data_IF_979561035370
#
_entry.id   IF_979561035370
#
_cell.length_a   1.000
_cell.length_b   1.000
_cell.length_c   1.000
_cell.angle_alpha   90.00
_cell.angle_beta   90.00
_cell.angle_gamma   90.00
#
_symmetry.space_group_name_H-M   'P 1'
#
loop_
_entity.id
_entity.type
_entity.pdbx_description
1 polymer ?
#
# COMPACT_ATOMS: atom_id res chain seq x y z
N UNK A 1 -1.88 12.92 11.75
CA UNK A 1 -1.73 14.22 10.77
C UNK A 1 -0.05 13.53 9.89
N UNK A 2 -0.53 13.77 8.77
CA UNK A 2 0.70 13.95 7.43
C UNK A 2 -0.17 14.37 6.69
N UNK A 3 0.54 15.38 5.10
CA UNK A 3 0.11 16.38 4.03
C UNK A 3 -0.83 16.15 3.44
N UNK A 4 -1.50 16.10 3.20
CA UNK A 4 -2.53 15.70 1.64
C UNK A 4 -1.48 15.99 0.48
N UNK A 5 -1.30 14.91 -0.54
CA UNK A 5 0.18 15.39 -1.81
C UNK A 5 -0.85 15.97 -2.67
N UNK A 6 -1.88 16.14 -2.92
CA UNK A 6 -2.38 17.03 -4.07
C UNK A 6 -2.94 18.20 -2.93
N UNK A 7 -3.53 18.04 -2.00
CA UNK A 7 -3.29 19.73 -1.42
C UNK A 7 -2.17 20.14 -1.11
N UNK A 8 -0.90 19.47 -1.14
CA UNK A 8 0.83 20.22 -0.77
C UNK A 8 0.89 20.75 -2.54
N UNK A 9 0.58 20.02 -3.69
CA UNK A 9 0.49 20.15 -4.94
C UNK A 9 -0.35 21.29 -5.46
N UNK A 10 -1.68 21.40 -4.76
CA UNK A 10 -2.85 22.47 -4.95
C UNK A 10 -1.88 23.96 -4.50
N UNK A 11 -1.56 23.55 -2.70
CA UNK A 11 -0.96 24.80 -2.28
C UNK A 11 0.19 24.86 -2.61
N UNK A 12 0.96 24.41 -3.41
CA UNK A 12 2.27 25.15 -4.41
C UNK A 12 1.91 25.73 -5.43
N UNK A 13 0.49 25.67 -5.89
CA UNK A 13 0.13 27.26 -6.99
C UNK A 13 -0.53 28.02 -6.76
N UNK A 14 -1.20 28.11 -5.44
CA UNK A 14 -1.22 29.34 -4.31
C UNK A 14 0.10 29.73 -4.03
N UNK A 15 1.01 29.61 -3.88
CA UNK A 15 2.62 30.20 -4.26
C UNK A 15 2.42 30.57 -4.96
N UNK A 16 2.18 30.23 -6.49
CA UNK A 16 2.60 30.67 -7.94
C UNK A 16 2.35 32.05 -7.89
N UNK A 17 0.89 32.98 -7.03
CA UNK A 17 1.07 34.15 -7.60
C UNK A 17 2.36 35.09 -6.71
N UNK A 18 2.10 34.60 -5.41
CA UNK A 18 3.44 35.22 -5.06
C UNK A 18 5.10 34.87 -5.37
N UNK A 19 5.43 33.72 -5.89
CA UNK A 19 6.43 33.59 -6.73
C UNK A 19 6.18 34.66 -8.36
N UNK A 20 5.30 34.60 -8.71
CA UNK A 20 4.78 35.60 -9.86
C UNK A 20 5.27 37.35 -9.40
N UNK A 21 4.66 37.22 -8.20
CA UNK A 21 5.09 38.51 -7.84
C UNK A 21 6.55 38.90 -7.57
N UNK A 22 6.89 37.82 -6.79
CA UNK A 22 8.34 38.22 -6.59
C UNK A 22 9.47 37.85 -8.01
N UNK A 23 9.13 37.14 -9.20
CA UNK A 23 9.73 36.84 -10.23
C UNK A 23 9.21 38.16 -11.12
N UNK A 24 8.43 39.03 -11.06
CA UNK A 24 8.31 40.28 -11.51
C UNK A 24 8.53 41.18 -11.18
N UNK A 25 9.16 41.16 -9.83
CA UNK A 25 9.75 41.96 -8.24
C UNK A 25 11.75 42.17 -9.15
N UNK A 26 11.79 40.53 -9.12
CA UNK A 26 13.10 40.05 -9.85
C UNK A 26 13.98 40.62 -10.63
N UNK A 27 12.69 40.18 -11.58
CA UNK A 27 13.17 40.64 -13.36
C UNK A 27 13.06 42.08 -13.77
N UNK A 28 12.84 42.99 -12.70
CA UNK A 28 12.10 44.31 -13.37
C UNK A 28 13.62 45.19 -12.21
N UNK A 29 14.35 44.15 -11.14
CA UNK A 29 15.63 44.49 -10.69
C UNK A 29 16.99 43.65 -10.93
N UNK A 30 16.91 43.29 -11.83
CA UNK A 30 17.75 42.21 -12.41
C UNK A 30 17.85 43.04 -14.01
N UNK A 31 17.30 43.60 -14.75
CA UNK A 31 16.84 43.84 -15.73
C UNK A 31 17.26 45.89 -15.22
N UNK A 32 17.06 46.51 -14.59
CA UNK A 32 18.02 47.93 -13.76
C UNK A 32 19.57 47.44 -13.42
N UNK A 33 20.22 46.43 -13.16
CA UNK A 33 21.36 46.11 -12.80
C UNK A 33 22.04 45.75 -14.06
N UNK A 34 20.90 44.69 -14.80
CA UNK A 34 21.61 44.49 -16.21
C UNK A 34 21.88 45.83 -17.20
N UNK A 35 21.03 46.61 -17.08
CA UNK A 35 21.27 48.01 -17.46
C UNK A 35 22.29 48.62 -17.77
N UNK A 36 22.90 48.81 -16.05
CA UNK A 36 23.66 49.60 -15.31
C UNK A 36 24.75 48.89 -15.98
N UNK A 37 24.89 47.52 -16.01
CA UNK A 37 26.35 46.90 -16.09
C UNK A 37 26.64 46.25 -17.68
N UNK A 38 25.65 46.61 -18.37
CA UNK A 38 26.08 46.78 -19.95
C UNK A 38 26.22 48.08 -20.31
N UNK A 39 25.97 48.95 -19.91
CA UNK A 39 26.23 50.25 -19.77
C UNK A 39 27.84 50.85 -19.34
N UNK A 40 28.21 49.61 -18.74
CA UNK A 40 29.97 49.96 -18.02
C UNK A 40 30.30 49.08 -19.37
N UNK A 41 30.18 48.02 -19.56
CA UNK A 41 31.00 47.13 -20.84
C UNK A 41 31.18 46.99 -22.30
N UNK A 42 30.60 48.18 -22.50
CA UNK A 42 30.36 48.53 -24.26
C UNK A 42 30.12 47.31 -25.16
N UNK A 43 29.17 46.12 -24.44
CA UNK A 43 28.82 45.20 -25.59
C UNK A 43 28.17 45.43 -27.16
N UNK A 44 28.51 45.01 -27.56
CA UNK A 44 27.55 45.14 -29.00
C UNK A 44 26.20 44.50 -28.76
N UNK A 45 25.56 44.41 -29.73
CA UNK A 45 23.97 44.40 -29.63
C UNK A 45 24.16 42.65 -29.92
N UNK A 46 24.57 42.43 -30.83
CA UNK A 46 24.75 40.69 -30.74
C UNK A 46 25.58 39.84 -29.43
N UNK A 47 25.88 40.67 -29.35
CA UNK A 47 26.80 39.35 -27.91
C UNK A 47 25.71 39.81 -26.81
N UNK A 48 25.20 40.73 -26.35
CA UNK A 48 24.13 40.70 -25.89
C UNK A 48 22.68 40.14 -25.98
N UNK A 49 22.48 39.82 -27.00
CA UNK A 49 21.29 38.66 -27.71
C UNK A 49 21.69 37.49 -27.12
N UNK A 50 23.02 37.20 -27.60
CA UNK A 50 23.84 35.67 -27.58
C UNK A 50 23.67 35.56 -25.33
N UNK A 51 24.27 36.54 -25.22
CA UNK A 51 24.76 36.30 -23.58
C UNK A 51 23.38 36.07 -22.87
N UNK A 52 21.86 36.94 -23.16
CA UNK A 52 20.50 36.69 -23.09
C UNK A 52 20.06 35.08 -23.23
N UNK A 53 20.28 34.94 -24.04
CA UNK A 53 20.06 33.22 -24.79
C UNK A 53 20.58 32.74 -23.98
N UNK A 54 22.03 32.35 -23.88
CA UNK A 54 22.63 31.54 -23.05
C UNK A 54 21.71 31.35 -21.41
N UNK A 55 22.04 32.67 -20.61
CA UNK A 55 21.56 32.77 -19.31
C UNK A 55 20.07 32.30 -19.61
N UNK A 56 18.94 32.59 -20.58
CA UNK A 56 17.57 31.99 -20.58
C UNK A 56 17.79 30.30 -20.41
N UNK A 57 18.54 29.94 -21.66
CA UNK A 57 18.65 28.73 -21.82
C UNK A 57 19.62 28.06 -20.29
N UNK A 58 19.69 28.30 -19.69
CA UNK A 58 20.96 27.60 -18.78
C UNK A 58 19.55 27.80 -16.91
N UNK A 59 19.17 28.86 -17.23
CA UNK A 59 17.95 28.75 -16.23
C UNK A 59 17.13 27.88 -16.49
N UNK A 60 16.70 28.03 -17.36
CA UNK A 60 15.63 26.88 -18.06
C UNK A 60 16.21 25.42 -17.27
N UNK A 61 17.17 25.25 -17.69
CA UNK A 61 17.93 23.82 -17.39
C UNK A 61 18.27 23.83 -16.17
N UNK A 62 18.45 25.01 -15.37
CA UNK A 62 18.44 24.45 -13.81
C UNK A 62 17.24 24.52 -13.18
N UNK A 63 16.07 24.98 -13.77
CA UNK A 63 14.76 24.94 -13.33
C UNK A 63 14.26 23.37 -13.45
N UNK A 64 14.14 22.90 -15.21
CA UNK A 64 13.69 22.09 -14.98
C UNK A 64 14.95 20.45 -14.51
N UNK A 65 15.80 20.36 -14.12
CA UNK A 65 16.95 19.95 -13.43
C UNK A 65 16.13 19.90 -11.68
N UNK A 66 15.81 20.92 -11.45
CA UNK A 66 15.39 21.10 -9.51
C UNK A 66 14.17 21.14 -9.92
N UNK A 67 13.21 20.66 -10.77
CA UNK A 67 12.03 20.34 -11.09
C UNK A 67 11.51 18.80 -11.20
N UNK A 68 12.37 17.82 -10.70
CA UNK A 68 12.73 16.63 -11.46
C UNK A 68 12.01 15.96 -10.42
N UNK A 69 12.76 16.44 -8.87
CA UNK A 69 12.03 15.39 -7.54
C UNK A 69 10.40 15.61 -6.80
N UNK A 70 10.19 16.64 -7.29
CA UNK A 70 9.14 17.42 -6.65
C UNK A 70 7.86 16.63 -6.20
N UNK A 71 7.22 15.89 -6.94
CA UNK A 71 6.14 15.23 -7.20
C UNK A 71 6.75 13.58 -6.75
N UNK A 72 7.45 13.23 -7.44
CA UNK A 72 7.38 11.55 -6.73
C UNK A 72 7.32 11.12 -5.17
N UNK A 73 5.90 10.29 -4.74
CA UNK A 73 6.22 9.61 -3.31
C UNK A 73 6.48 8.34 -3.10
N UNK A 74 7.93 7.92 -2.18
CA UNK A 74 7.67 6.67 -2.26
C UNK A 74 7.49 6.35 -0.35
N UNK A 75 6.91 5.52 -0.57
CA UNK A 75 6.39 4.79 0.89
C UNK A 75 6.86 3.38 1.26
N UNK A 76 6.99 2.95 2.45
CA UNK A 76 7.41 2.03 2.43
C UNK A 76 6.55 1.56 4.12
N UNK A 77 5.53 1.10 3.95
CA UNK A 77 4.89 0.43 4.86
C UNK A 77 5.45 -1.19 5.82
N UNK A 78 5.44 -1.49 6.75
CA UNK A 78 5.74 -2.36 7.52
C UNK A 78 4.70 -2.75 8.24
N UNK A 79 4.53 -3.85 7.90
CA UNK A 79 3.51 -5.35 8.33
C UNK A 79 4.17 -6.35 9.18
N UNK A 80 2.83 -6.93 9.77
CA UNK A 80 3.53 -8.54 10.78
C UNK A 80 2.37 -9.24 9.93
N UNK A 81 3.25 -10.45 10.25
CA UNK A 81 2.16 -11.96 10.46
C UNK A 81 2.75 -12.63 11.57
N UNK A 82 1.70 -13.42 11.89
CA UNK A 82 2.70 -14.70 13.31
C UNK A 82 1.71 -15.66 12.17
N UNK A 83 2.76 -16.89 12.56
CA UNK A 83 2.58 -18.33 12.35
C UNK A 83 2.80 -19.00 13.48
N UNK A 84 1.08 -20.15 14.08
CA UNK A 84 1.38 -21.22 14.68
C UNK A 84 2.76 -21.98 14.39
N UNK A 85 3.70 -22.05 15.36
CA UNK A 85 4.55 -23.54 15.24
C UNK A 85 4.25 -24.59 15.21
N UNK A 86 2.90 -25.46 15.51
CA UNK A 86 2.65 -26.61 15.60
C UNK A 86 1.70 -26.56 14.52
N UNK A 87 0.97 -25.60 13.74
CA UNK A 87 0.05 -26.40 12.80
C UNK A 87 0.41 -25.33 11.30
N UNK A 88 1.75 -24.27 11.37
CA UNK A 88 2.48 -23.63 10.10
C UNK A 88 1.00 -22.18 9.64
N UNK A 89 0.00 -22.81 10.83
CA UNK A 89 -1.56 -21.84 10.22
C UNK A 89 -0.88 -20.30 10.67
N UNK A 90 -1.82 -19.17 9.66
CA UNK A 90 -1.28 -18.11 9.63
C UNK A 90 -2.38 -17.53 10.58
N UNK A 91 -1.89 -16.99 11.90
CA UNK A 91 -2.35 -16.35 12.92
C UNK A 91 -3.02 -14.93 12.59
N UNK A 92 -4.06 -15.14 12.94
CA UNK A 92 -5.20 -13.73 12.79
C UNK A 92 -5.03 -12.40 14.04
N UNK A 93 -4.59 -11.68 13.79
CA UNK A 93 -4.10 -10.61 15.36
C UNK A 93 -5.53 -9.87 15.20
N UNK A 94 -6.15 -9.90 16.28
CA UNK A 94 -7.60 -9.29 16.29
C UNK A 94 -7.55 -7.85 16.01
N UNK A 95 -8.45 -6.89 15.60
CA UNK A 95 -8.41 -5.92 14.95
C UNK A 95 -7.37 -5.24 14.05
N UNK A 96 -6.64 -6.07 13.61
CA UNK A 96 -5.82 -6.01 12.65
C UNK A 96 -6.08 -6.72 11.08
N UNK A 97 -6.72 -5.86 10.68
CA UNK A 97 -7.57 -5.69 9.23
C UNK A 97 -6.38 -6.60 7.92
N UNK A 98 -5.52 -6.53 8.14
CA UNK A 98 -4.18 -6.98 7.09
C UNK A 98 -3.56 -8.63 7.33
N UNK A 99 -3.63 -9.11 8.67
CA UNK A 99 -3.50 -10.13 9.26
C UNK A 99 -4.78 -11.05 9.14
N UNK A 100 -5.85 -10.60 9.79
CA UNK A 100 -7.28 -11.05 9.37
C UNK A 100 -7.57 -11.74 7.80
N UNK A 101 -7.25 -10.42 7.13
CA UNK A 101 -8.06 -11.20 5.58
C UNK A 101 -6.94 -11.97 4.58
N UNK A 102 -5.33 -11.21 5.01
CA UNK A 102 -4.79 -12.69 4.40
C UNK A 102 -4.52 -13.91 5.12
N UNK A 103 -4.74 -14.35 6.09
CA UNK A 103 -4.96 -15.41 6.78
C UNK A 103 -6.45 -16.04 6.04
N UNK A 104 -7.59 -15.51 5.60
CA UNK A 104 -9.05 -16.16 5.27
C UNK A 104 -8.61 -16.31 3.96
N UNK A 105 -7.33 -15.14 3.14
CA UNK A 105 -7.31 -15.89 1.94
C UNK A 105 -6.29 -17.08 1.58
N UNK A 106 -5.68 -17.67 2.69
CA UNK A 106 -4.43 -18.65 2.71
C UNK A 106 -5.86 -19.60 2.84
N UNK A 107 -6.43 -19.47 3.54
CA UNK A 107 -7.15 -20.71 4.21
C UNK A 107 -8.69 -20.91 3.07
N UNK A 108 -9.08 -19.65 2.28
CA UNK A 108 -10.04 -19.94 0.86
C UNK A 108 -9.20 -20.92 0.05
N UNK A 109 -7.85 -20.23 -0.69
CA UNK A 109 -7.01 -21.22 -1.60
C UNK A 109 -6.65 -21.98 -1.09
N UNK A 110 -6.30 -22.43 0.30
CA UNK A 110 -5.89 -23.93 0.56
C UNK A 110 -7.55 -24.88 0.33
N UNK A 111 -8.34 -24.61 0.49
CA UNK A 111 -9.61 -25.09 0.53
C UNK A 111 -9.97 -25.58 -0.66
N UNK A 112 -9.81 -24.95 -1.69
CA UNK A 112 -10.20 -25.23 -2.80
C UNK A 112 -8.65 -26.00 -3.99
N UNK A 113 -7.64 -25.71 -3.48
CA UNK A 113 -6.50 -26.31 -3.95
C UNK A 113 -5.20 -26.61 -3.51
N UNK A 114 -5.56 -28.20 -3.88
CA UNK A 114 -5.04 -29.41 -2.42
C UNK A 114 -3.79 -29.47 -3.11
N UNK A 115 -3.14 -28.70 -4.30
CA UNK A 115 -1.99 -28.71 -4.57
C UNK A 115 -1.16 -27.18 -3.73
N UNK A 116 -1.47 -26.51 -3.72
CA UNK A 116 -1.06 -25.22 -3.28
C UNK A 116 -1.11 -25.07 -1.45
N UNK A 117 -2.22 -26.16 -0.68
CA UNK A 117 -2.62 -26.03 0.34
C UNK A 117 -0.86 -27.33 0.85
N UNK A 118 -1.06 -28.10 -0.05
CA UNK A 118 0.25 -29.01 0.37
C UNK A 118 1.65 -27.91 0.19
N UNK A 119 1.34 -26.70 -0.49
CA UNK A 119 3.16 -26.15 -0.82
C UNK A 119 3.13 -25.07 0.56
N UNK A 120 1.83 -25.09 0.80
CA UNK A 120 1.84 -23.91 2.22
C UNK A 120 2.34 -24.80 3.30
N UNK A 121 1.25 -26.13 3.71
CA UNK A 121 1.72 -26.66 4.66
C UNK A 121 2.78 -27.56 4.69
N UNK A 122 3.32 -28.05 3.87
CA UNK A 122 5.17 -28.43 3.75
C UNK A 122 6.23 -27.38 3.81
N UNK A 123 6.15 -26.57 3.34
CA UNK A 123 6.84 -25.24 3.49
C UNK A 123 6.67 -24.12 3.89
N UNK A 124 7.18 -24.24 5.26
CA UNK A 124 6.51 -22.83 6.15
C UNK A 124 7.24 -21.59 6.03
N UNK A 125 6.87 -20.43 5.75
CA UNK A 125 7.27 -19.57 5.13
C UNK A 125 8.91 -19.11 5.99
N UNK A 126 9.43 -18.49 5.49
CA UNK A 126 11.02 -18.01 6.16
C UNK A 126 11.99 -17.87 5.30
N UNK A 127 13.29 -17.49 6.38
CA UNK A 127 14.36 -16.81 5.31
C UNK A 127 14.84 -18.38 3.99
N UNK A 128 14.46 -17.98 3.16
CA UNK A 128 15.19 -18.71 2.02
C UNK A 128 16.83 -18.93 2.19
N UNK A 129 17.35 -19.49 2.79
CA UNK A 129 18.32 -19.87 2.86
C UNK A 129 19.63 -20.05 1.29
N UNK A 130 20.34 -19.65 0.81
CA UNK A 130 21.00 -19.95 -0.38
C UNK A 130 21.80 -21.43 0.31
N UNK A 131 21.70 -22.37 -0.07
CA UNK A 131 22.86 -23.34 -0.26
C UNK A 131 23.49 -23.34 -1.03
N UNK A 132 24.98 -23.22 -0.62
CA UNK A 132 26.00 -22.61 -1.65
C UNK A 132 26.01 -22.73 -3.01
N UNK A 133 26.21 -22.11 -3.49
CA UNK A 133 26.16 -22.41 -5.27
C UNK A 133 24.71 -22.34 -6.08
N UNK A 134 23.65 -22.15 -5.07
CA UNK A 134 21.97 -21.95 -6.06
C UNK A 134 21.67 -20.90 -5.74
N UNK A 135 21.38 -19.79 -6.11
CA UNK A 135 20.94 -18.48 -5.75
C UNK A 135 19.84 -18.84 -5.04
N UNK A 136 19.83 -17.66 -3.99
CA UNK A 136 18.18 -17.74 -2.79
C UNK A 136 17.02 -18.01 -3.66
N UNK A 137 16.49 -19.26 -3.72
CA UNK A 137 15.19 -19.92 -4.37
C UNK A 137 14.53 -19.43 -2.83
N UNK A 138 13.56 -17.95 -3.39
CA UNK A 138 12.41 -17.72 -2.47
C UNK A 138 12.00 -19.37 -1.94
N UNK A 139 11.12 -19.67 -1.08
CA UNK A 139 10.04 -21.26 -0.74
C UNK A 139 9.06 -20.63 -1.41
N UNK A 140 8.39 -21.52 -2.07
CA UNK A 140 6.96 -21.95 -3.19
C UNK A 140 6.27 -21.03 -1.90
N UNK A 141 5.69 -21.27 -0.59
CA UNK A 141 5.21 -20.55 0.42
C UNK A 141 5.55 -18.97 0.55
N UNK A 142 6.62 -18.80 0.50
CA UNK A 142 6.61 -16.81 0.39
C UNK A 142 6.33 -16.30 -0.89
N UNK A 143 6.09 -17.24 -1.96
CA UNK A 143 6.01 -16.49 -3.13
C UNK A 143 4.50 -16.36 -2.86
N UNK A 144 3.37 -17.96 -2.20
CA UNK A 144 1.84 -17.48 -2.15
C UNK A 144 1.46 -16.45 -0.88
N UNK A 145 2.65 -16.48 0.06
CA UNK A 145 2.09 -15.27 1.11
C UNK A 145 2.48 -13.92 -0.07
N UNK A 146 3.49 -13.37 -0.37
CA UNK A 146 3.71 -12.32 -1.30
C UNK A 146 2.02 -12.29 -2.47
N UNK A 147 1.95 -13.14 -3.00
CA UNK A 147 0.42 -13.06 -4.14
C UNK A 147 -0.88 -12.64 -3.09
N UNK A 148 -0.97 -13.34 -1.91
CA UNK A 148 -2.33 -13.01 -0.75
C UNK A 148 -2.10 -11.40 -0.95
N UNK A 149 -1.07 -10.94 -0.28
CA UNK A 149 -0.39 -9.25 -0.38
C UNK A 149 -1.09 -8.85 -1.07
N UNK A 150 -0.36 -9.14 -2.60
CA UNK A 150 -0.71 -8.41 -3.59
C UNK A 150 -2.14 -8.23 -4.19
N UNK A 151 -3.14 -9.55 -3.62
CA UNK A 151 -4.81 -9.46 -3.91
C UNK A 151 -5.35 -8.56 -2.90
N UNK A 152 -4.91 -8.55 -1.36
CA UNK A 152 -4.94 -7.85 -0.27
C UNK A 152 -5.06 -6.37 -0.68
N UNK A 153 -4.28 -5.67 -1.68
CA UNK A 153 -3.65 -4.39 -1.78
C UNK A 153 -4.48 -3.75 -3.13
N UNK A 154 -5.11 -4.64 -3.99
CA UNK A 154 -5.98 -4.64 -4.77
C UNK A 154 -6.94 -5.06 -4.97
N UNK A 155 -7.87 -5.74 -3.86
CA UNK A 155 -8.97 -5.90 -3.68
C UNK A 155 -9.54 -4.26 -2.92
N UNK A 156 -8.37 -3.99 -1.62
CA UNK A 156 -8.52 -3.16 -0.90
C UNK A 156 -8.66 -1.53 -1.97
N UNK A 157 -7.85 -1.47 -2.73
CA UNK A 157 -8.20 -0.66 -4.22
C UNK A 157 -9.27 -0.76 -4.79
N UNK A 158 -9.85 -1.58 -5.58
CA UNK A 158 -10.86 -1.88 -6.32
C UNK A 158 -12.41 -0.97 -5.31
N UNK A 159 -12.23 -1.97 -3.64
CA UNK A 159 -13.39 -1.32 -2.90
C UNK A 159 -13.01 0.13 -2.62
N UNK A 160 -12.16 0.95 -2.71
CA UNK A 160 -12.05 2.06 -2.48
C UNK A 160 -12.31 3.15 -3.26
N UNK A 161 -11.82 2.90 -4.91
CA UNK A 161 -12.62 3.28 -5.80
C UNK A 161 -14.29 3.20 -6.19
N UNK A 162 -14.56 2.38 -6.09
CA UNK A 162 -15.56 2.12 -5.86
C UNK A 162 -16.45 3.00 -5.14
N UNK A 163 -16.25 2.71 -3.68
CA UNK A 163 -16.85 3.47 -2.84
C UNK A 163 -16.40 5.37 -3.35
N UNK A 164 -15.78 5.58 -3.75
CA UNK A 164 -14.97 6.77 -4.12
C UNK A 164 -15.83 7.72 -5.47
N UNK A 165 -16.07 6.89 -6.36
CA UNK A 165 -16.99 7.08 -7.65
C UNK A 165 -18.35 7.14 -7.50
N UNK A 166 -18.84 6.03 -6.62
CA UNK A 166 -20.50 5.72 -6.20
C UNK A 166 -20.75 7.03 -5.74
N UNK A 167 -20.00 7.50 -4.45
CA UNK A 167 -20.51 8.39 -3.76
C UNK A 167 -20.23 9.60 -4.13
N UNK A 168 -20.03 10.27 -5.50
CA UNK A 168 -19.32 11.44 -6.00
C UNK A 168 -20.56 11.91 -6.92
N UNK A 169 -21.20 12.30 -6.72
CA UNK A 169 -22.20 12.82 -7.47
C UNK A 169 -21.72 13.93 -8.86
N UNK A 170 -20.94 14.42 -8.39
CA UNK A 170 -19.88 15.42 -9.45
C UNK A 170 -19.32 14.63 -9.98
N UNK A 171 -19.05 13.33 -10.18
CA UNK A 171 -18.30 12.59 -11.18
C UNK A 171 -19.18 12.16 -12.30
N UNK A 172 -18.98 12.33 -13.50
CA UNK A 172 -19.67 11.89 -14.47
C UNK A 172 -19.32 10.33 -14.90
N UNK A 173 -19.97 9.33 -15.52
CA UNK A 173 -19.26 7.85 -15.51
C UNK A 173 -19.04 8.07 -17.14
N UNK A 174 -19.02 8.97 -17.93
CA UNK A 174 -18.77 9.50 -19.04
C UNK A 174 -17.17 9.13 -19.00
N UNK A 175 -16.36 9.44 -18.04
CA UNK A 175 -14.78 9.83 -17.73
C UNK A 175 -14.45 8.51 -16.99
N UNK A 176 -15.14 7.22 -16.96
CA UNK A 176 -14.98 6.22 -16.12
C UNK A 176 -14.72 4.85 -16.97
N UNK A 177 -13.46 4.62 -16.68
CA UNK A 177 -13.36 2.63 -17.35
C UNK A 177 -14.02 1.83 -16.58
N UNK A 178 -14.52 0.55 -16.45
CA UNK A 178 -14.69 -0.40 -15.67
C UNK A 178 -13.97 -1.74 -16.59
N UNK A 179 -12.24 -1.68 -15.54
CA UNK A 179 -11.44 -3.10 -15.53
C UNK A 179 -12.85 -4.22 -15.12
N UNK A 180 -12.32 -5.09 -16.09
CA UNK A 180 -12.89 -6.35 -15.89
C UNK A 180 -11.76 -7.46 -15.76
N UNK A 181 -12.20 -9.05 -15.45
CA UNK A 181 -10.74 -9.88 -15.41
C UNK A 181 -10.37 -9.97 -16.54
N UNK A 182 -10.99 -9.77 -17.94
CA UNK A 182 -10.76 -9.99 -19.23
C UNK A 182 -9.35 -8.97 -19.59
N UNK A 183 -9.64 -7.79 -18.81
CA UNK A 183 -8.42 -6.75 -19.17
C UNK A 183 -7.50 -6.71 -18.37
N UNK A 184 -7.15 -7.47 -17.04
CA UNK A 184 -5.93 -8.02 -16.59
C UNK A 184 -5.18 -9.38 -16.89
N UNK A 185 -5.00 -9.70 -18.04
CA UNK A 185 -4.36 -11.47 -17.86
C UNK A 185 -3.10 -11.30 -17.87
N UNK A 186 -2.04 -10.52 -17.86
CA UNK A 186 -0.88 -10.63 -17.17
C UNK A 186 -0.84 -10.97 -15.59
N UNK A 187 -1.60 -9.69 -14.78
CA UNK A 187 -1.66 -10.26 -13.61
C UNK A 187 -2.79 -11.25 -12.71
N UNK A 188 -3.45 -11.94 -13.20
CA UNK A 188 -4.27 -13.41 -13.44
C UNK A 188 -2.93 -14.27 -13.52
N UNK A 189 -2.44 -14.45 -14.86
CA UNK A 189 -1.28 -15.40 -14.89
C UNK A 189 -0.07 -15.03 -13.73
N UNK A 190 0.45 -13.99 -13.20
CA UNK A 190 1.19 -14.00 -11.97
C UNK A 190 1.07 -13.97 -10.79
N UNK A 191 -0.69 -14.41 -10.44
CA UNK A 191 -1.38 -14.10 -9.11
C UNK A 191 -2.06 -15.65 -9.00
N UNK A 192 -1.95 -16.04 -8.24
CA UNK A 192 -2.99 -17.18 -8.19
C UNK A 192 -3.88 -16.95 -7.58
N UNK A 193 -4.25 -15.99 -6.55
CA UNK A 193 -5.89 -15.99 -5.39
C UNK A 193 -6.60 -14.84 -6.21
N UNK A 194 -5.95 -13.64 -7.32
CA UNK A 194 -6.96 -12.97 -8.39
C UNK A 194 -7.33 -14.29 -9.51
N UNK A 195 -6.33 -14.65 -9.67
CA UNK A 195 -6.99 -15.68 -11.01
C UNK A 195 -7.89 -16.84 -10.26
N UNK A 196 -7.98 -17.37 -9.04
CA UNK A 196 -8.71 -18.57 -8.36
C UNK A 196 -9.93 -17.92 -7.77
N UNK A 197 -9.85 -16.75 -7.16
CA UNK A 197 -11.46 -15.89 -6.60
C UNK A 197 -12.13 -15.24 -7.56
N UNK A 198 -11.12 -14.30 -8.37
CA UNK A 198 -12.48 -14.16 -9.82
C UNK A 198 -12.50 -15.05 -10.81
N UNK A 199 -12.46 -16.63 -10.73
CA UNK A 199 -12.70 -17.17 -11.86
C UNK A 199 -14.38 -17.75 -11.41
N UNK A 200 -15.54 -17.73 -12.60
CA UNK A 200 -17.11 -18.02 -12.77
C UNK A 200 -17.05 -19.20 -11.84
N UNK A 201 -17.66 -18.78 -11.12
CA UNK A 201 -18.42 -19.52 -9.97
C UNK A 201 -18.96 -21.08 -10.47
N UNK A 202 -19.71 -21.21 -11.71
CA UNK A 202 -20.04 -22.58 -12.58
C UNK A 202 -18.47 -23.01 -12.85
N UNK A 203 -17.15 -22.73 -12.99
CA UNK A 203 -16.46 -23.32 -13.35
C UNK A 203 -15.47 -23.99 -11.71
N UNK A 204 -16.11 -23.61 -10.84
CA UNK A 204 -15.53 -24.02 -9.39
C UNK A 204 -16.31 -25.15 -8.72
N UNK A 205 -15.63 -26.25 -8.23
CA UNK A 205 -16.59 -27.17 -7.97
C UNK A 205 -17.35 -26.94 -6.04
N UNK A 206 -16.44 -26.24 -5.31
CA UNK A 206 -17.20 -25.51 -3.96
C UNK A 206 -18.31 -24.30 -4.22
N UNK A 207 -18.83 -24.07 -5.70
CA UNK A 207 -20.08 -23.25 -6.21
C UNK A 207 -20.99 -24.07 -7.00
N UNK A 208 -20.88 -25.54 -7.40
CA UNK A 208 -22.01 -26.12 -8.29
C UNK A 208 -23.36 -26.08 -7.69
N UNK A 209 -23.58 -26.53 -6.32
CA UNK A 209 -24.28 -26.45 -5.54
C UNK A 209 -25.15 -24.78 -4.86
N UNK A 210 -24.18 -23.69 -5.44
CA UNK A 210 -24.77 -22.57 -5.46
C UNK A 210 -26.32 -22.87 -6.48
N UNK A 211 -27.28 -22.28 -5.72
CA UNK A 211 -28.23 -22.11 -6.41
C UNK A 211 -28.08 -21.44 -7.77
N UNK A 212 -29.13 -21.20 -8.94
CA UNK A 212 -28.90 -20.04 -9.78
C UNK A 212 -28.49 -18.86 -9.51
N UNK A 213 -28.05 -18.01 -10.51
CA UNK A 213 -27.83 -16.67 -10.34
C UNK A 213 -28.87 -15.72 -10.27
N UNK A 214 -29.26 -15.17 -9.50
CA UNK A 214 -30.07 -14.16 -9.15
C UNK A 214 -30.98 -13.88 -10.21
N UNK A 215 -32.38 -13.66 -10.65
CA UNK A 215 -32.98 -13.27 -11.99
C UNK A 215 -32.45 -11.49 -12.19
N UNK A 216 -32.41 -10.83 -10.87
CA UNK A 216 -32.04 -10.02 -10.62
C UNK A 216 -30.52 -9.27 -10.10
N UNK A 217 -29.82 -8.59 -11.10
CA UNK A 217 -28.26 -8.33 -10.28
C UNK A 217 -27.23 -8.92 -10.93
N UNK A 218 -26.25 -8.87 -10.11
CA UNK A 218 -24.98 -9.33 -10.76
C UNK A 218 -23.99 -10.08 -9.11
N UNK A 219 -24.03 -11.53 -8.81
CA UNK A 219 -22.94 -11.69 -7.73
C UNK A 219 -21.57 -10.77 -7.72
N UNK A 220 -21.26 -10.09 -7.08
CA UNK A 220 -20.31 -9.43 -6.91
C UNK A 220 -19.21 -10.25 -5.63
N UNK A 221 -19.74 -10.50 -4.52
CA UNK A 221 -19.21 -11.38 -3.48
C UNK A 221 -19.66 -12.56 -3.23
N UNK A 222 -19.23 -14.47 -3.08
CA UNK A 222 -19.87 -14.58 -2.21
C UNK A 222 -18.97 -15.96 -1.54
N UNK A 223 -19.08 -16.54 -0.33
CA UNK A 223 -18.59 -17.95 0.02
C UNK A 223 -19.53 -19.17 -0.31
N UNK A 224 -18.53 -19.71 -0.49
CA UNK A 224 -18.60 -21.40 -1.30
C UNK A 224 -18.41 -22.32 0.08
N UNK A 225 -18.52 -23.13 -0.57
CA UNK A 225 -18.34 -24.42 0.98
C UNK A 225 -16.82 -24.69 1.86
N UNK A 226 -16.77 -24.62 2.41
CA UNK A 226 -14.98 -24.73 3.25
C UNK A 226 -14.67 -23.18 3.24
N UNK A 227 -15.22 -22.58 3.66
CA UNK A 227 -14.46 -20.84 3.28
C UNK A 227 -13.85 -20.73 1.60
N UNK A 228 -14.69 -20.94 0.49
CA UNK A 228 -14.31 -21.14 -0.97
C UNK A 228 -14.55 -19.43 -1.31
N UNK A 229 -14.07 -18.58 -1.48
CA UNK A 229 -13.98 -16.91 -1.93
C UNK A 229 -14.24 -16.65 -3.44
N UNK A 230 -15.26 -16.33 -3.66
CA UNK A 230 -15.65 -15.52 -5.10
C UNK A 230 -16.02 -14.57 -4.91
N UNK A 231 -15.56 -13.90 -5.94
CA UNK A 231 -15.53 -12.06 -5.84
C UNK A 231 -15.04 -11.58 -7.32
N UNK A 232 -15.59 -11.03 -7.48
CA UNK A 232 -16.37 -10.99 -9.07
C UNK A 232 -15.14 -9.40 -9.66
N UNK A 233 -14.26 -9.64 -10.07
CA UNK A 233 -12.76 -8.38 -10.44
C UNK A 233 -13.57 -7.56 -11.10
N UNK A 234 -13.70 -6.24 -10.60
CA UNK A 234 -14.10 -5.27 -11.57
C UNK A 234 -13.78 -3.53 -10.52
N UNK A 235 -13.11 -3.17 -11.26
CA UNK A 235 -12.25 -1.92 -10.68
C UNK A 235 -12.41 -0.31 -12.01
N UNK A 236 -13.56 0.56 -10.95
CA UNK A 236 -13.21 1.39 -11.99
C UNK A 236 -12.38 2.36 -11.82
N UNK A 237 -11.74 3.24 -12.45
CA UNK A 237 -10.87 4.08 -13.12
C UNK A 237 -11.29 5.54 -14.10
N UNK A 238 -10.68 5.93 -13.89
CA UNK A 238 -10.30 7.22 -14.83
C UNK A 238 -10.06 6.67 -16.48
N UNK A 239 -10.94 7.39 -17.10
CA UNK A 239 -10.67 6.75 -18.76
C UNK A 239 -8.96 7.64 -19.47
N UNK A 240 -8.65 6.23 -20.01
CA UNK A 240 -6.95 5.97 -19.80
C UNK A 240 -6.13 5.18 -18.98
N UNK A 241 -6.81 4.62 -18.00
CA UNK A 241 -5.99 4.18 -17.37
C UNK A 241 -5.93 2.73 -17.30
N UNK A 242 -4.68 2.00 -16.77
CA UNK A 242 -4.58 0.82 -17.25
C UNK A 242 -3.42 -0.10 -15.68
N UNK A 243 -3.49 -1.55 -15.47
CA UNK A 243 -3.26 -2.33 -14.17
C UNK A 243 -1.98 -3.43 -15.06
N UNK A 244 -0.70 -2.91 -15.21
CA UNK A 244 0.19 -3.72 -15.36
C UNK A 244 0.79 -4.59 -14.54
N UNK A 245 1.33 -5.75 -14.65
CA UNK A 245 2.75 -6.07 -13.95
C UNK A 245 4.07 -6.05 -14.39
N UNK A 246 4.60 -5.64 -14.04
CA UNK A 246 6.12 -4.68 -14.29
C UNK A 246 6.98 -5.76 -13.57
N UNK A 247 8.46 -6.07 -14.89
CA UNK A 247 9.42 -7.22 -14.68
C UNK A 247 10.00 -7.21 -13.24
N UNK A 248 9.93 -6.39 -11.80
CA UNK A 248 10.34 -6.75 -10.88
C UNK A 248 9.01 -6.88 -10.11
N UNK A 249 8.07 -7.31 -10.22
CA UNK A 249 7.19 -7.93 -9.47
C UNK A 249 6.15 -7.20 -9.10
N UNK A 250 6.14 -5.74 -9.09
CA UNK A 250 5.44 -4.64 -9.11
C UNK A 250 4.08 -4.68 -9.75
N UNK A 251 2.97 -4.40 -8.84
CA UNK A 251 1.75 -4.32 -9.86
C UNK A 251 1.57 -2.35 -10.22
N UNK A 252 0.91 -1.86 -11.36
CA UNK A 252 1.41 -1.00 -11.40
C UNK A 252 -0.28 -0.08 -12.10
N UNK A 253 -0.75 0.66 -11.33
CA UNK A 253 -1.96 1.40 -11.92
C UNK A 253 -1.38 2.85 -12.65
N UNK A 254 -1.19 3.14 -13.99
CA UNK A 254 -0.70 3.66 -14.89
C UNK A 254 -2.24 4.52 -14.92
N UNK A 255 -2.36 5.80 -14.91
CA UNK A 255 -3.02 7.29 -15.05
C UNK A 255 -2.48 7.92 -16.28
N UNK A 256 -3.67 9.20 -16.55
CA UNK A 256 -3.26 10.11 -17.36
C UNK A 256 -2.05 11.10 -16.78
N UNK A 257 -2.61 10.99 -15.05
CA UNK A 257 -2.04 11.72 -14.46
C UNK A 257 -0.60 11.18 -13.42
N UNK A 258 -0.47 10.03 -13.30
CA UNK A 258 0.46 9.61 -12.62
C UNK A 258 0.22 7.69 -12.52
N UNK A 259 1.52 7.00 -12.30
CA UNK A 259 1.81 5.93 -11.78
C UNK A 259 1.99 5.76 -10.71
N UNK A 260 0.92 4.72 -9.95
CA UNK A 260 0.82 4.09 -8.80
C UNK A 260 1.37 2.70 -8.71
N UNK A 261 2.35 2.19 -8.33
CA UNK A 261 2.93 1.06 -7.97
C UNK A 261 3.24 0.73 -7.03
N UNK A 262 2.77 -1.02 -6.56
CA UNK A 262 2.99 -1.28 -5.15
C UNK A 262 3.85 -2.77 -5.47
N UNK A 263 4.78 -2.91 -4.74
CA UNK A 263 5.42 -4.39 -4.51
C UNK A 263 5.33 -4.95 -2.69
N UNK A 264 4.54 -5.57 -2.84
CA UNK A 264 4.94 -6.68 -1.12
C UNK A 264 6.48 -7.22 -1.57
N UNK A 265 6.66 -7.22 -0.36
CA UNK A 265 8.65 -7.20 -0.02
C UNK A 265 8.17 -8.81 1.13
N UNK A 266 8.55 -9.72 1.05
CA UNK A 266 9.06 -10.60 2.19
C UNK A 266 10.26 -11.68 1.88
N UNK A 267 11.26 -11.12 2.70
CA UNK A 267 12.11 -12.17 2.58
C UNK A 267 12.55 -12.74 4.09
N UNK A 268 11.28 -13.16 4.80
CA UNK A 268 11.39 -14.43 5.80
C UNK A 268 12.17 -13.85 6.97
N UNK A 269 12.72 -12.44 7.31
CA UNK A 269 13.09 -12.46 8.54
C UNK A 269 11.94 -12.08 9.63
N UNK A 270 12.49 -12.46 10.75
CA UNK A 270 11.82 -12.20 11.99
C UNK A 270 11.56 -10.78 12.36
N UNK A 271 10.70 -10.53 12.74
CA UNK A 271 10.06 -9.41 13.47
C UNK A 271 9.57 -9.42 14.79
N UNK A 272 10.34 -8.51 15.64
CA UNK A 272 9.84 -8.22 17.25
C UNK A 272 8.47 -8.12 17.59
N UNK A 273 7.39 -8.09 17.88
CA UNK A 273 6.25 -7.74 18.46
C UNK A 273 6.80 -7.29 20.06
N UNK A 274 6.27 -5.66 20.62
CA UNK A 274 6.72 -5.40 21.56
C UNK A 274 6.02 -6.10 23.07
N UNK A 275 6.77 -6.68 23.89
CA UNK A 275 7.05 -7.63 25.00
C UNK A 275 5.86 -7.86 25.30
N UNK A 276 5.46 -8.84 25.38
CA UNK A 276 4.32 -9.38 26.19
C UNK A 276 2.90 -9.50 25.59
N UNK A 277 3.48 -9.27 23.83
CA UNK A 277 2.12 -9.16 23.16
C UNK A 277 1.45 -10.38 22.59
N UNK A 278 2.01 -11.36 22.49
CA UNK A 278 1.96 -12.74 22.04
C UNK A 278 0.92 -13.25 23.54
N UNK A 279 1.59 -13.20 24.53
CA UNK A 279 0.28 -13.83 25.84
C UNK A 279 -0.75 -12.67 26.21
N UNK A 280 -0.60 -11.67 25.85
CA UNK A 280 -1.67 -10.39 26.52
C UNK A 280 -2.45 -10.22 25.76
N UNK A 281 -2.41 -9.75 24.58
CA UNK A 281 -2.85 -9.52 23.30
C UNK A 281 -3.49 -10.74 22.39
N UNK A 282 -2.68 -11.58 22.31
CA UNK A 282 -2.79 -12.72 21.12
C UNK A 282 -3.35 -14.26 21.96
N UNK A 283 -3.92 -13.91 23.82
CA UNK A 283 -3.42 -14.89 24.24
C UNK A 283 -2.78 -16.26 24.14
N UNK A 284 -1.51 -16.09 23.50
CA UNK A 284 -0.68 -17.19 23.09
C UNK A 284 1.02 -17.26 23.88
N UNK A 285 1.30 -18.39 23.91
CA UNK A 285 2.66 -18.59 24.46
C UNK A 285 3.98 -17.72 23.28
N UNK A 286 4.65 -16.77 23.88
CA UNK A 286 5.68 -16.66 23.02
C UNK A 286 6.41 -17.67 22.27
N UNK A 287 6.94 -19.41 23.03
CA UNK A 287 7.27 -19.98 22.18
C UNK A 287 6.46 -20.64 21.13
N UNK A 288 5.03 -21.09 21.47
CA UNK A 288 4.28 -21.43 20.23
C UNK A 288 4.17 -20.43 18.85
N UNK A 289 4.96 -19.33 18.76
CA UNK A 289 4.59 -18.33 17.61
C UNK A 289 5.54 -18.16 16.67
N UNK A 290 5.60 -17.90 15.54
CA UNK A 290 6.88 -17.17 14.88
C UNK A 290 6.40 -16.03 14.31
N UNK A 291 6.77 -14.87 14.26
CA UNK A 291 7.01 -13.77 13.68
C UNK A 291 7.50 -12.92 12.78
N UNK A 292 7.28 -12.96 11.66
CA UNK A 292 7.68 -12.10 10.03
C UNK A 292 7.19 -11.22 9.82
N UNK A 293 8.57 -10.13 9.66
CA UNK A 293 8.20 -9.13 8.62
C UNK A 293 7.95 -8.79 7.52
N UNK A 294 6.87 -8.13 7.31
CA UNK A 294 6.15 -8.08 5.37
C UNK A 294 6.44 -6.81 5.45
N UNK A 295 7.10 -5.95 4.35
CA UNK A 295 6.80 -4.86 3.99
C UNK A 295 6.12 -4.34 2.57
N UNK A 296 5.57 -3.60 2.78
CA UNK A 296 4.64 -3.11 1.02
C UNK A 296 5.49 -1.48 0.66
N UNK A 297 6.56 -1.67 -0.56
CA UNK A 297 6.82 -0.64 -0.92
C UNK A 297 6.10 0.07 -1.71
N UNK A 298 5.21 1.37 -2.10
CA UNK A 298 4.81 1.95 -2.85
C UNK A 298 5.60 2.62 -3.18
N UNK A 299 5.23 3.24 -4.56
CA UNK A 299 5.62 4.20 -5.12
C UNK A 299 4.19 5.32 -6.15
N UNK A 300 4.57 6.41 -6.29
CA UNK A 300 3.63 7.38 -6.60
C UNK A 300 4.64 8.11 -7.62
N UNK A 301 4.50 7.72 -9.11
CA UNK A 301 5.32 8.93 -9.85
C UNK A 301 4.30 9.86 -11.04
N UNK A 302 4.39 10.98 -10.37
CA UNK A 302 3.35 11.88 -11.31
C UNK A 302 4.04 12.16 -12.72
N UNK A 303 3.40 12.43 -14.00
CA UNK A 303 4.01 12.83 -15.30
C UNK A 303 3.77 14.15 -15.22
N UNK A 304 5.31 14.80 -15.54
CA UNK A 304 5.45 16.31 -15.63
C UNK A 304 3.75 16.86 -16.47
N UNK A 305 3.25 16.15 -17.55
CA UNK A 305 2.47 17.19 -18.73
C UNK A 305 1.48 16.97 -17.37
N UNK A 306 1.26 16.72 -16.39
CA UNK A 306 -0.25 16.56 -15.44
C UNK A 306 -0.20 17.54 -14.75
N UNK A 307 0.97 18.46 -14.31
CA UNK A 307 0.89 19.53 -14.13
C UNK A 307 0.46 20.53 -14.37
N UNK A 308 0.17 20.89 -15.76
CA UNK A 308 -0.30 22.04 -16.83
C UNK A 308 -1.39 22.16 -16.94
N UNK A 309 -2.31 21.09 -16.64
CA UNK A 309 -3.91 21.52 -16.72
C UNK A 309 -4.55 20.92 -15.62
N UNK A 310 -5.59 22.01 -14.99
CA UNK A 310 -6.00 22.37 -13.57
C UNK A 310 -7.74 21.53 -13.88
N UNK A 311 -8.01 20.78 -14.40
CA UNK A 311 -9.17 20.32 -14.51
C UNK A 311 -9.06 18.82 -14.83
N UNK A 312 -10.06 18.08 -14.26
CA UNK A 312 -10.46 17.13 -14.17
C UNK A 312 -9.20 16.23 -12.68
N UNK A 313 -9.16 17.18 -11.91
CA UNK A 313 -8.16 16.33 -10.65
C UNK A 313 -8.66 15.72 -9.85
N UNK A 314 -9.82 15.79 -9.74
CA UNK A 314 -11.24 14.87 -9.30
C UNK A 314 -11.38 13.58 -9.43
N UNK A 315 -11.03 12.99 -10.40
CA UNK A 315 -10.80 11.87 -10.75
C UNK A 315 -9.85 10.72 -9.74
N UNK A 316 -8.89 12.04 -9.44
CA UNK A 316 -7.87 11.46 -8.88
C UNK A 316 -7.71 11.37 -7.60
N UNK A 317 -8.46 12.36 -6.71
CA UNK A 317 -8.48 12.67 -5.57
C UNK A 317 -8.62 11.70 -4.27
N UNK A 318 -8.83 9.74 -5.40
CA UNK A 318 -8.74 8.56 -4.31
C UNK A 318 -7.25 8.35 -3.88
N UNK A 319 -6.30 8.84 -4.46
CA UNK A 319 -5.20 8.25 -4.37
C UNK A 319 -4.40 9.05 -3.05
N UNK A 320 -4.95 10.14 -2.11
CA UNK A 320 -4.71 10.10 -1.05
C UNK A 320 -4.92 9.55 -0.02
N UNK A 321 -6.87 9.33 0.15
CA UNK A 321 -7.12 9.00 0.84
C UNK A 321 -6.90 7.28 0.90
N UNK A 322 -6.88 6.51 -0.22
CA UNK A 322 -6.18 5.31 -0.63
C UNK A 322 -4.81 5.12 0.34
N UNK A 323 -3.81 6.05 -0.25
CA UNK A 323 -2.78 5.40 0.51
C UNK A 323 -2.99 6.35 2.28
N UNK A 324 -3.27 6.65 2.75
CA UNK A 324 -3.92 6.67 4.15
C UNK A 324 -4.64 5.56 4.70
N UNK A 325 -6.07 5.14 4.14
CA UNK A 325 -6.16 3.74 4.22
C UNK A 325 -5.49 2.76 4.54
N UNK A 326 -4.61 2.35 3.37
CA UNK A 326 -3.49 1.46 3.24
C UNK A 326 -2.40 1.57 4.43
N UNK A 327 -1.52 2.57 4.68
CA UNK A 327 -1.59 2.63 6.03
C UNK A 327 -1.98 2.21 6.96
N UNK A 328 -3.34 3.06 6.89
CA UNK A 328 -4.17 2.18 8.33
C UNK A 328 -4.32 0.87 8.38
N UNK A 329 -4.30 0.53 7.90
CA UNK A 329 -4.75 -0.88 7.37
C UNK A 329 -3.38 -2.13 7.60
N UNK A 330 -2.55 -1.80 7.40
CA UNK A 330 -1.63 -2.54 6.44
C UNK A 330 -0.42 -2.32 7.92
N UNK A 331 0.17 -1.29 8.60
CA UNK A 331 1.37 -0.60 9.22
C UNK A 331 0.82 -1.24 10.90
N UNK A 332 2.02 -2.31 10.64
CA UNK A 332 1.75 -2.86 12.06
C UNK A 332 2.16 -1.49 13.27
N UNK A 333 2.32 -0.26 13.22
CA UNK A 333 2.77 0.87 14.10
C UNK A 333 1.62 1.48 13.98
N UNK A 334 0.57 1.75 12.96
CA UNK A 334 -0.38 2.49 13.48
C UNK A 334 -1.43 1.78 14.14
N UNK A 335 -1.30 0.29 13.70
CA UNK A 335 -2.27 -0.88 14.35
C UNK A 335 -1.95 -0.93 16.12
N UNK A 336 -0.35 -1.07 16.60
CA UNK A 336 -0.15 -0.91 17.85
C UNK A 336 -1.05 0.57 18.57
N UNK A 337 -1.03 1.49 17.92
CA UNK A 337 -1.28 3.16 18.01
C UNK A 337 -2.16 3.04 18.24
N UNK A 338 -3.48 2.39 17.59
CA UNK A 338 -4.58 2.24 17.76
C UNK A 338 -5.19 1.48 18.70
N UNK A 339 -4.59 0.50 19.01
CA UNK A 339 -5.29 0.10 20.54
C UNK A 339 -4.23 0.53 21.59
N UNK A 340 -3.56 1.63 21.57
CA UNK A 340 -3.13 2.04 22.73
C UNK A 340 -1.74 1.26 23.58
N UNK A 341 -1.68 0.43 22.88
CA UNK A 341 -0.79 -0.94 23.51
C UNK A 341 0.18 -0.32 24.51
N UNK A 342 0.92 0.65 24.44
CA UNK A 342 2.08 0.92 24.77
C UNK A 342 1.48 1.65 26.26
N UNK A 343 0.20 2.20 26.37
CA UNK A 343 -0.65 2.64 27.77
C UNK A 343 -1.11 1.27 28.18
N UNK A 344 -1.60 0.37 27.86
CA UNK A 344 -2.55 -0.95 27.96
C UNK A 344 -1.38 -1.86 28.66
N UNK A 345 -0.48 -2.08 27.82
CA UNK A 345 0.64 -2.86 28.53
C UNK A 345 1.55 -2.00 30.11
N UNK A 346 1.54 -0.76 30.15
CA UNK A 346 2.11 -0.12 31.16
C UNK A 346 0.98 -0.57 32.38
N UNK A 347 -0.54 -0.51 32.39
CA UNK A 347 -1.09 -0.41 33.14
C UNK A 347 -1.16 -1.97 33.82
N UNK A 348 -1.00 -2.86 32.59
CA UNK A 348 -1.32 -4.02 33.23
C UNK A 348 -0.17 -4.27 34.04
N UNK A 349 1.68 -4.23 34.00
CA UNK A 349 2.67 -4.36 34.47
C UNK A 349 2.57 -3.66 35.65
N UNK A 350 1.70 -2.27 36.46
CA UNK A 350 1.57 -1.63 37.25
C UNK A 350 0.47 -2.38 38.31
N UNK A 351 -0.36 -3.26 37.75
CA UNK A 351 -1.28 -3.64 38.08
C UNK A 351 -1.07 -5.36 38.94
N UNK A 352 0.44 -5.84 37.78
CA UNK A 352 0.76 -7.54 38.34
C UNK A 352 2.09 -6.75 39.13
N UNK A 353 2.65 -5.81 39.21
CA UNK A 353 3.54 -5.67 40.33
C UNK A 353 2.23 -4.97 41.93
N UNK A 354 1.65 -4.20 41.54
CA UNK A 354 0.61 -3.98 42.85
C UNK A 354 0.35 -5.19 43.55
N UNK A 355 0.00 -6.72 42.90
CA UNK A 355 -0.46 -7.86 43.26
C UNK A 355 0.09 -8.59 44.21
N UNK A 356 1.66 -8.55 42.82
CA UNK A 356 2.60 -9.47 43.60
C UNK A 356 2.72 -8.65 44.88
N UNK A 357 3.15 -7.38 45.27
CA UNK A 357 3.41 -6.58 46.49
C UNK A 357 2.52 -7.21 47.98
N UNK A 358 1.20 -7.41 47.13
CA UNK A 358 0.16 -7.81 47.71
C UNK A 358 0.04 -9.18 48.46
N UNK A 359 0.71 -10.19 47.78
CA UNK A 359 0.86 -11.29 47.87
C UNK A 359 1.93 -11.46 48.62
N UNK A 360 3.06 -10.49 48.88
CA UNK A 360 3.93 -10.63 49.78
C UNK A 360 3.91 -10.06 51.12
N UNK A 361 2.64 -9.40 50.77
CA UNK A 361 2.53 -8.68 52.66
C UNK A 361 1.46 -9.66 53.38
N UNK A 362 1.24 -10.67 52.79
CA UNK A 362 0.24 -11.37 53.26
C UNK A 362 0.99 -13.00 53.83
N UNK A 363 0.93 -12.69 55.68
CA UNK A 363 2.00 -14.03 55.85
C UNK A 363 1.14 -15.11 56.01
N UNK A 364 1.91 -16.61 56.25
CA UNK A 364 0.97 -17.45 56.33
C UNK A 364 0.90 -17.47 57.91
N UNK A 365 -0.80 -17.19 58.28
CA UNK A 365 -1.35 -17.00 59.54
C UNK A 365 -2.05 -18.09 58.92
N UNK A 366 -0.82 -19.51 59.73
CA UNK A 366 -1.14 -20.96 60.31
C UNK A 366 -0.46 -21.02 61.65
N UNK A 367 -1.80 -21.07 62.34
CA UNK A 367 -1.08 -21.53 63.88
C UNK A 367 -0.89 -22.64 63.89
N UNK A 368 -0.11 -23.71 64.02
CA UNK A 368 0.62 -24.66 64.63
C UNK A 368 -0.20 -24.94 65.95
N UNK A 369 -0.90 -25.96 66.13
CA UNK A 369 -2.18 -26.39 66.93
C UNK A 369 -1.30 -27.17 67.87
#
# INVERSE_FOLDING_TARGET
MKKKKIADLLAFKTNLFEVLIIAVLVALGVNILSSGLVGYFNFSFLQLIIFGILLILLGALVFLRNAHPINSGKYNFEGVVCLDKNTYDLLEIENYHFTEEVSKYIKALCAENRALHKIWSNEPIGVGFPIEGHNSSKTKANNLLIESIEYYVLKMLALHLSAHFQNNSSISDEHLVKLERKNIPEILLGNRFIDLFSKPMEEREQFLDYGPTPSNGKVVYAFGCNGAIFEHFEMILPRGSSIIRENDLSISIITNRFKFSYRPIFNGFNSNLPRRFESLYMGKDFNSISTFQVELAVSVDFFTKSLLTDEGWEYYWWLDSFLEKLEQSFSKKYFLSKISWNQNAAMFLIAENQRQKQINKTPNDHPEG
#
